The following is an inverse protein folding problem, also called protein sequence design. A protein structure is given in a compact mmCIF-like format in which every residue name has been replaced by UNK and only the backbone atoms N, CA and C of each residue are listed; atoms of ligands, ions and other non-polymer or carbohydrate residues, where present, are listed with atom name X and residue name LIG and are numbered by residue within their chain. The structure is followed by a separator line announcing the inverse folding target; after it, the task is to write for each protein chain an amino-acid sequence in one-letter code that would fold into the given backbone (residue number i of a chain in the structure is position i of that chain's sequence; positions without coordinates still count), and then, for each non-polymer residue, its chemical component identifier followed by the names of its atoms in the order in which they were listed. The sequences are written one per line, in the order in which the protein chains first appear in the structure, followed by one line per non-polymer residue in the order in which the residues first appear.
data_IF_152606652252
#
_entry.id   IF_152606652252
#
_cell.length_a   1.000
_cell.length_b   1.000
_cell.length_c   1.000
_cell.angle_alpha   90.00
_cell.angle_beta   90.00
_cell.angle_gamma   90.00
#
_symmetry.space_group_name_H-M   'P 1'
#
loop_
_entity.id
_entity.type
_entity.pdbx_description
1 polymer ?
#
# COMPACT_ATOMS: atom_id res chain seq x y z
N UNK A 1 13.46 -2.35 -13.09
CA UNK A 1 12.47 -2.76 -13.20
C UNK A 1 11.92 -2.69 -12.00
N UNK A 2 10.65 -2.44 -11.51
CA UNK A 2 9.62 -1.98 -10.79
C UNK A 2 8.24 -2.80 -10.23
N UNK A 3 8.17 -3.49 -9.27
CA UNK A 3 7.49 -3.93 -8.97
C UNK A 3 6.34 -3.30 -7.80
N UNK A 4 5.30 -3.37 -7.98
CA UNK A 4 3.53 -2.89 -7.16
C UNK A 4 3.68 -4.03 -6.59
N UNK A 5 3.04 -4.09 -5.10
CA UNK A 5 1.90 -4.85 -4.98
C UNK A 5 0.43 -3.74 -4.24
N UNK A 6 -0.36 -4.53 -4.85
CA UNK A 6 -1.61 -3.75 -4.57
C UNK A 6 -2.62 -4.69 -3.82
N UNK A 7 -3.37 -3.61 -2.63
CA UNK A 7 -4.32 -4.61 -1.38
C UNK A 7 -5.48 -3.69 -1.82
N UNK A 8 -6.76 -4.30 -2.27
CA UNK A 8 -7.94 -3.96 -1.95
C UNK A 8 -8.69 -4.24 -0.40
N UNK A 9 -9.15 -3.02 -0.35
CA UNK A 9 -9.98 -2.35 1.00
C UNK A 9 -11.89 -1.81 0.77
N UNK A 10 -12.52 -1.95 1.27
CA UNK A 10 -13.67 -1.14 0.84
C UNK A 10 -14.06 -0.20 1.39
N UNK A 11 -13.26 0.37 2.31
CA UNK A 11 -13.25 1.87 2.45
C UNK A 11 -11.19 2.32 2.99
N UNK A 12 -11.31 3.98 2.55
CA UNK A 12 -10.29 4.30 3.64
C UNK A 12 -10.05 4.33 4.92
N UNK A 13 -11.21 4.22 5.14
CA UNK A 13 -11.29 4.19 6.98
C UNK A 13 -10.56 2.69 7.63
N UNK A 14 -11.26 1.90 6.44
CA UNK A 14 -10.43 0.57 6.71
C UNK A 14 -9.30 -0.01 7.00
N UNK A 15 -8.28 1.43 6.02
CA UNK A 15 -7.07 1.44 5.66
C UNK A 15 -6.63 2.18 6.90
N UNK A 16 -6.94 3.03 7.47
CA UNK A 16 -6.44 4.06 8.73
C UNK A 16 -6.75 3.03 9.79
N UNK A 17 -7.67 2.33 10.17
CA UNK A 17 -8.07 1.16 11.23
C UNK A 17 -6.89 0.62 11.08
N UNK A 18 -6.59 -0.07 9.99
CA UNK A 18 -5.60 -1.27 9.91
C UNK A 18 -4.06 -1.09 10.21
N UNK A 19 -4.10 0.30 9.50
CA UNK A 19 -2.32 1.20 9.69
C UNK A 19 -2.21 1.79 10.45
N UNK A 20 -3.06 2.65 11.37
CA UNK A 20 -3.24 4.02 11.99
C UNK A 20 -3.06 5.14 11.59
N UNK A 21 -2.83 6.07 12.35
CA UNK A 21 -3.63 8.03 12.22
C UNK A 21 -2.10 8.16 10.57
N UNK A 22 -0.85 7.96 10.59
CA UNK A 22 -0.15 7.80 9.65
C UNK A 22 -0.02 6.72 8.57
N UNK A 23 -1.66 5.93 8.02
CA UNK A 23 -1.83 5.42 7.56
C UNK A 23 -1.20 5.22 5.90
N UNK A 24 -1.08 6.60 5.46
CA UNK A 24 0.38 6.38 4.11
C UNK A 24 1.19 5.96 4.45
N UNK A 25 2.00 6.24 5.46
CA UNK A 25 3.48 5.49 5.70
C UNK A 25 3.84 4.23 5.09
N UNK A 26 4.84 4.00 4.60
CA UNK A 26 4.84 2.65 4.07
C UNK A 26 5.68 1.62 5.46
N UNK A 27 5.21 1.21 5.84
CA UNK A 27 5.70 0.15 6.72
C UNK A 27 6.88 -1.04 5.87
N UNK A 28 7.52 -0.46 5.98
CA UNK A 28 8.87 -1.32 5.46
C UNK A 28 9.72 -2.27 6.55
N UNK A 29 9.36 -3.64 7.10
CA UNK A 29 9.85 -4.11 7.98
C UNK A 29 11.41 -4.20 7.65
N UNK A 30 12.51 -3.99 8.63
CA UNK A 30 13.48 -4.26 8.97
C UNK A 30 14.42 -4.82 7.88
N UNK A 31 13.93 -6.41 8.15
CA UNK A 31 14.47 -7.57 7.17
C UNK A 31 14.31 -6.97 5.53
N UNK A 32 13.15 -6.51 5.13
CA UNK A 32 13.12 -5.83 3.66
C UNK A 32 13.88 -5.09 3.38
N UNK A 33 14.22 -3.95 4.02
CA UNK A 33 15.04 -3.09 3.72
C UNK A 33 16.21 -3.49 3.14
N UNK A 34 16.53 -4.89 3.52
CA UNK A 34 17.95 -5.20 3.71
C UNK A 34 18.33 -5.90 2.12
N UNK A 35 16.91 -5.99 1.56
CA UNK A 35 16.97 -6.82 -0.03
C UNK A 35 16.50 -5.94 -0.79
N UNK A 36 15.70 -4.67 -1.20
CA UNK A 36 14.92 -3.53 -1.46
C UNK A 36 16.00 -3.07 -1.49
N UNK A 37 16.13 -2.70 -2.83
CA UNK A 37 17.27 -1.20 -3.02
C UNK A 37 16.82 0.10 -3.47
N UNK A 38 15.30 0.37 -3.32
CA UNK A 38 14.27 1.35 -3.12
C UNK A 38 12.97 0.77 -2.45
N UNK A 39 12.34 1.69 -2.07
CA UNK A 39 10.47 1.47 -1.87
C UNK A 39 9.89 3.24 -1.38
N UNK A 40 9.06 2.65 -1.74
CA UNK A 40 8.24 4.35 -1.70
C UNK A 40 7.67 4.35 0.05
N UNK A 41 8.77 5.90 0.47
CA UNK A 41 8.35 6.15 1.47
C UNK A 41 6.68 6.41 2.00
N UNK A 42 5.93 6.49 1.09
CA UNK A 42 4.25 6.79 1.27
C UNK A 42 3.97 5.95 0.45
N UNK A 43 2.62 5.47 0.69
CA UNK A 43 1.51 4.53 -0.17
C UNK A 43 0.55 4.93 -0.93
N UNK A 44 0.09 5.28 -2.15
CA UNK A 44 -0.99 5.86 -2.67
C UNK A 44 -1.95 4.79 -2.69
N UNK A 45 -2.97 5.79 -2.17
CA UNK A 45 -4.64 5.10 -2.13
C UNK A 45 -5.06 5.95 -3.27
N UNK A 46 -5.78 4.70 -3.84
CA UNK A 46 -6.66 4.86 -5.07
C UNK A 46 -8.06 4.72 -5.13
N UNK A 47 -9.02 4.83 -5.92
CA UNK A 47 -10.41 4.74 -5.92
C UNK A 47 -10.47 3.72 -7.18
N UNK A 48 -11.26 2.77 -7.12
CA UNK A 48 -11.59 2.01 -8.31
C UNK A 48 -12.52 2.03 -9.15
N UNK A 49 -12.42 2.71 -10.23
CA UNK A 49 -13.79 3.25 -11.00
C UNK A 49 -14.68 2.21 -11.84
N UNK A 50 -13.73 0.98 -12.01
CA UNK A 50 -14.71 0.30 -12.96
C UNK A 50 -14.05 -1.05 -12.76
N UNK A 51 -14.34 -2.05 -12.25
CA UNK A 51 -14.08 -3.63 -12.12
C UNK A 51 -14.60 -4.02 -13.55
N UNK A 52 -13.56 -5.13 -14.51
CA UNK A 52 -13.85 -5.91 -15.35
C UNK A 52 -14.06 -7.37 -14.65
N UNK A 53 -14.76 -8.22 -15.14
CA UNK A 53 -15.12 -9.41 -14.79
C UNK A 53 -15.17 -10.34 -15.89
N UNK A 54 -14.23 -10.53 -16.43
CA UNK A 54 -14.08 -11.79 -17.55
C UNK A 54 -15.52 -13.39 -17.67
#
# INVERSE_FOLDING_TARGET
MQFTTVMEFDSLDNVIAFQGEDYEAAYVPQEARKILRRWDERSTHHEVRQVRHY
#
